data_IF_903366311241
#
_entry.id   IF_903366311241
#
_cell.length_a   1.000
_cell.length_b   1.000
_cell.length_c   1.000
_cell.angle_alpha   90.00
_cell.angle_beta   90.00
_cell.angle_gamma   90.00
#
_symmetry.space_group_name_H-M   'P 1'
#
loop_
_entity.id
_entity.type
_entity.pdbx_description
1 polymer ?
#
# COMPACT_ATOMS: atom_id res chain seq x y z
N UNK A 1 -0.86 25.03 61.52
CA UNK A 1 -1.31 25.67 60.04
C UNK A 1 -0.60 25.36 59.24
N UNK A 2 0.53 26.02 59.53
CA UNK A 2 2.00 25.85 58.24
C UNK A 2 2.41 24.67 57.96
N UNK A 3 2.63 23.48 58.46
CA UNK A 3 2.64 22.03 58.50
C UNK A 3 1.93 21.31 57.06
N UNK A 4 0.54 21.95 57.50
CA UNK A 4 -0.63 21.49 56.59
C UNK A 4 0.40 22.35 55.18
N UNK A 5 0.15 23.19 54.82
CA UNK A 5 0.79 24.04 53.97
C UNK A 5 1.71 23.55 53.65
N UNK A 6 2.93 23.11 54.14
CA UNK A 6 3.71 22.48 53.47
C UNK A 6 3.71 21.27 53.08
N UNK A 7 3.05 20.35 53.58
CA UNK A 7 2.81 18.82 53.25
C UNK A 7 2.30 18.79 51.89
N UNK A 8 0.96 19.93 52.06
CA UNK A 8 0.40 19.91 50.83
C UNK A 8 1.15 20.44 49.35
N UNK A 9 1.92 21.34 49.73
CA UNK A 9 2.63 21.93 48.80
C UNK A 9 3.41 20.62 47.99
N UNK A 10 3.88 20.27 48.95
CA UNK A 10 4.90 18.96 48.97
C UNK A 10 4.34 17.64 47.81
N UNK A 11 3.25 17.69 48.33
CA UNK A 11 2.32 16.59 47.13
C UNK A 11 1.59 17.22 46.41
N UNK A 12 1.24 18.31 45.90
CA UNK A 12 1.30 19.06 44.76
C UNK A 12 2.36 19.46 43.72
N UNK A 13 3.76 19.40 44.26
CA UNK A 13 5.12 19.37 43.83
C UNK A 13 5.33 17.72 43.30
N UNK A 14 5.14 16.71 44.02
CA UNK A 14 5.43 15.46 43.74
C UNK A 14 4.30 15.22 42.13
N UNK A 15 2.93 15.44 42.62
CA UNK A 15 1.77 15.33 41.46
C UNK A 15 2.68 16.23 39.97
N UNK A 16 3.22 17.51 39.69
CA UNK A 16 3.42 17.95 39.13
C UNK A 16 4.41 17.02 38.51
N UNK A 17 5.22 16.82 39.43
CA UNK A 17 6.41 16.23 39.09
C UNK A 17 6.23 14.83 38.17
N UNK A 18 4.93 14.08 38.92
CA UNK A 18 4.76 13.14 38.16
C UNK A 18 4.15 13.26 37.07
N UNK A 19 3.38 14.63 36.44
CA UNK A 19 2.68 14.61 35.52
C UNK A 19 3.43 14.98 34.33
N UNK A 20 4.91 15.70 34.69
CA UNK A 20 6.03 15.84 34.20
C UNK A 20 7.47 14.90 33.07
N UNK A 21 6.87 13.86 34.39
CA UNK A 21 8.40 12.65 34.07
C UNK A 21 7.53 11.77 34.30
N UNK A 22 6.17 11.30 34.50
CA UNK A 22 5.64 10.04 34.72
C UNK A 22 5.85 9.23 33.49
N UNK A 23 5.27 7.53 33.38
CA UNK A 23 5.24 6.86 31.86
C UNK A 23 3.86 7.51 31.74
N UNK A 24 3.37 8.42 31.29
CA UNK A 24 2.34 8.69 30.52
C UNK A 24 2.62 10.51 30.54
N UNK A 25 3.71 10.63 30.92
CA UNK A 25 4.24 11.90 30.51
C UNK A 25 3.76 12.47 28.96
N UNK A 26 3.75 13.79 28.71
CA UNK A 26 3.18 14.45 27.45
C UNK A 26 4.48 14.11 26.20
N UNK A 27 5.88 14.02 26.62
CA UNK A 27 7.29 13.80 26.21
C UNK A 27 7.13 12.36 25.23
N UNK A 28 6.56 11.45 26.32
CA UNK A 28 6.72 10.23 25.50
C UNK A 28 5.35 10.02 24.30
N UNK A 29 4.53 10.81 24.45
CA UNK A 29 3.37 11.05 23.36
C UNK A 29 3.56 11.56 21.76
N UNK A 30 4.37 12.57 22.47
CA UNK A 30 5.63 13.15 20.96
C UNK A 30 6.05 12.57 20.65
N UNK A 31 7.28 11.48 21.31
CA UNK A 31 7.73 10.76 21.01
C UNK A 31 7.17 9.61 19.68
N UNK A 32 6.26 9.02 20.52
CA UNK A 32 5.47 8.02 19.23
C UNK A 32 5.30 8.60 17.89
N UNK A 33 4.44 9.79 18.39
CA UNK A 33 3.91 10.65 16.96
C UNK A 33 5.12 11.03 15.69
N UNK A 34 6.18 11.26 16.32
CA UNK A 34 7.11 11.28 15.49
C UNK A 34 7.28 9.91 14.51
N UNK A 35 7.78 8.74 15.54
CA UNK A 35 7.53 7.47 14.47
C UNK A 35 6.88 7.09 13.95
N UNK A 36 5.05 7.28 14.31
CA UNK A 36 4.18 7.39 13.03
C UNK A 36 4.33 7.94 12.04
N UNK A 37 4.98 9.05 12.53
CA UNK A 37 5.06 9.98 10.42
C UNK A 37 5.89 9.24 10.03
N UNK A 38 7.00 9.16 10.44
CA UNK A 38 8.30 7.77 9.68
C UNK A 38 7.68 6.73 8.97
N UNK A 39 6.69 6.30 9.82
CA UNK A 39 6.24 5.20 9.25
C UNK A 39 5.28 5.51 8.34
N UNK A 40 4.39 6.23 8.30
CA UNK A 40 3.17 6.59 7.33
C UNK A 40 4.09 7.15 5.80
N UNK A 41 5.16 8.13 6.17
CA UNK A 41 5.93 8.41 5.17
C UNK A 41 6.44 7.36 4.20
N UNK A 42 7.01 6.21 4.59
CA UNK A 42 7.41 5.05 4.09
C UNK A 42 6.64 4.35 3.56
N UNK A 43 5.35 4.10 4.10
CA UNK A 43 4.58 3.51 4.09
C UNK A 43 3.79 3.91 2.71
N UNK A 44 3.69 5.32 2.41
CA UNK A 44 3.08 5.89 0.85
C UNK A 44 3.71 5.83 -0.12
N UNK A 45 5.15 5.91 0.37
CA UNK A 45 6.42 5.50 -0.90
C UNK A 45 6.39 3.99 -1.71
N UNK A 46 6.17 3.26 -0.30
CA UNK A 46 5.70 1.93 -0.64
C UNK A 46 4.75 1.36 -1.62
N UNK A 47 3.71 2.26 -1.39
CA UNK A 47 2.33 2.14 -2.24
C UNK A 47 2.52 2.45 -3.58
N UNK A 48 3.10 3.70 -3.74
CA UNK A 48 3.26 4.37 -4.98
C UNK A 48 4.09 4.00 -5.81
N UNK A 49 5.34 3.16 -5.18
CA UNK A 49 5.79 1.68 -5.96
C UNK A 49 5.27 0.66 -6.54
N UNK A 50 4.52 0.31 -6.02
CA UNK A 50 3.95 -0.80 -6.01
C UNK A 50 2.88 -0.58 -7.06
N UNK A 51 1.80 0.77 -7.32
CA UNK A 51 0.81 1.08 -7.84
C UNK A 51 1.52 1.02 -9.51
N UNK A 52 3.17 1.85 -9.47
CA UNK A 52 3.99 1.65 -10.99
C UNK A 52 3.99 0.15 -11.06
N UNK A 53 4.37 -0.62 -10.33
CA UNK A 53 4.94 -1.65 -10.80
C UNK A 53 3.29 -2.79 -11.29
N UNK A 54 2.58 -2.63 -10.83
CA UNK A 54 0.81 -3.10 -10.98
C UNK A 54 0.79 -2.44 -12.80
N UNK A 55 0.97 -1.10 -12.56
CA UNK A 55 0.79 -0.72 -13.83
C UNK A 55 1.52 -0.85 -15.30
N UNK A 56 2.73 -1.42 -14.73
CA UNK A 56 4.01 -2.12 -15.81
C UNK A 56 3.55 -3.71 -15.81
N UNK A 57 3.17 -3.93 -15.03
CA UNK A 57 2.75 -6.01 -15.53
C UNK A 57 1.50 -5.93 -16.34
N UNK A 58 0.75 -5.00 -15.87
CA UNK A 58 -0.50 -4.99 -16.63
C UNK A 58 -0.59 -4.38 -18.05
N UNK A 59 0.75 -3.76 -18.24
CA UNK A 59 1.16 -3.66 -19.48
C UNK A 59 1.91 -4.49 -20.32
N UNK A 60 2.80 -5.27 -19.82
CA UNK A 60 3.34 -6.61 -20.21
C UNK A 60 2.47 -7.50 -20.36
N UNK A 61 1.37 -7.56 -19.50
CA UNK A 61 0.41 -8.76 -19.95
C UNK A 61 -0.47 -8.26 -21.20
N UNK A 62 -0.67 -6.74 -21.57
CA UNK A 62 -1.50 -6.32 -22.49
C UNK A 62 -0.94 -6.32 -23.79
N UNK A 63 0.42 -6.26 -23.48
CA UNK A 63 1.32 -6.06 -24.75
C UNK A 63 1.50 -7.64 -25.49
N UNK A 64 1.70 -8.89 -24.20
CA UNK A 64 1.73 -10.32 -24.75
C UNK A 64 0.39 -10.53 -25.53
N UNK A 65 -0.88 -10.19 -25.10
CA UNK A 65 -1.84 -10.93 -25.41
C UNK A 65 -2.38 -9.96 -27.13
N UNK A 66 -1.39 -8.86 -26.54
CA UNK A 66 -1.78 -8.02 -28.54
C UNK A 66 -0.74 -9.17 -29.57
N UNK A 67 -0.07 -9.20 -29.10
CA UNK A 67 1.62 -10.20 -30.13
C UNK A 67 0.29 -11.68 -30.42
N UNK A 68 -0.07 -11.89 -29.20
CA UNK A 68 -0.85 -12.92 -29.68
C UNK A 68 -1.86 -13.24 -30.74
N UNK A 69 -2.60 -12.28 -30.15
CA UNK A 69 -3.87 -11.93 -31.38
C UNK A 69 -3.16 -11.45 -32.66
N UNK A 70 -2.16 -10.89 -33.21
CA UNK A 70 -1.53 -10.68 -34.33
C UNK A 70 -0.97 -11.86 -34.79
N UNK A 71 -0.44 -12.47 -34.07
CA UNK A 71 0.21 -13.72 -34.80
C UNK A 71 -0.56 -14.88 -35.08
N UNK A 72 -2.00 -15.11 -33.98
CA UNK A 72 -3.10 -15.88 -34.92
C UNK A 72 -3.84 -15.23 -35.73
N UNK A 73 -4.30 -13.64 -36.04
CA UNK A 73 -4.53 -13.54 -36.65
C UNK A 73 -4.25 -13.35 -38.52
N UNK A 74 -2.99 -12.68 -38.16
CA UNK A 74 -1.82 -12.51 -39.41
C UNK A 74 -1.36 -13.40 -39.53
N UNK A 75 -0.59 -14.28 -38.75
CA UNK A 75 0.31 -15.52 -39.34
C UNK A 75 -0.07 -17.13 -38.89
N UNK A 76 -1.50 -17.24 -38.44
CA UNK A 76 -2.50 -18.39 -38.11
C UNK A 76 -1.60 -19.09 -37.68
N UNK A 77 -0.65 -18.86 -36.51
CA UNK A 77 -0.17 -19.44 -35.60
C UNK A 77 -0.84 -20.00 -34.86
N UNK A 78 -0.71 -21.60 -34.12
CA UNK A 78 -1.99 -22.55 -33.83
C UNK A 78 -0.66 -22.75 -32.29
N UNK A 79 -1.28 -22.78 -31.20
CA UNK A 79 -0.81 -23.92 -29.84
C UNK A 79 -0.87 -25.21 -30.48
N UNK A 80 0.38 -25.75 -29.38
CA UNK A 80 0.42 -27.41 -29.69
C UNK A 80 -0.48 -28.18 -29.32
N UNK A 81 -1.82 -27.99 -28.74
CA UNK A 81 -2.62 -28.42 -27.84
C UNK A 81 -4.09 -27.90 -28.43
N UNK A 82 -4.63 -26.64 -29.88
CA UNK A 82 -5.26 -26.11 -30.45
C UNK A 82 -5.81 -26.77 -31.44
N UNK A 83 -7.32 -26.85 -31.35
CA UNK A 83 -7.90 -27.03 -32.76
C UNK A 83 -8.94 -25.92 -33.21
N UNK A 84 -8.44 -24.73 -34.33
CA UNK A 84 -8.78 -24.02 -35.60
C UNK A 84 -10.19 -24.67 -36.09
N UNK A 85 -11.14 -24.14 -36.03
CA UNK A 85 -11.74 -23.92 -36.63
C UNK A 85 -12.48 -22.80 -37.86
N UNK A 86 -11.87 -23.06 -38.83
CA UNK A 86 -12.35 -21.93 -39.94
C UNK A 86 -13.73 -22.28 -40.75
N UNK A 87 -14.26 -21.22 -39.93
CA UNK A 87 -16.14 -21.62 -40.69
C UNK A 87 -16.02 -20.25 -41.71
N UNK A 88 -15.49 -21.75 -43.15
CA UNK A 88 -15.75 -21.05 -44.76
C UNK A 88 -17.37 -21.22 -45.07
N UNK A 89 -17.86 -19.87 -45.17
CA UNK A 89 -19.57 -19.98 -45.56
C UNK A 89 -19.39 -20.83 -46.83
N UNK A 90 -20.37 -21.81 -47.21
CA UNK A 90 -20.45 -22.36 -48.56
C UNK A 90 -20.92 -20.84 -49.41
N UNK A 91 -20.28 -20.79 -50.54
CA UNK A 91 -21.04 -20.23 -51.23
C UNK A 91 -21.86 -21.16 -52.10
N UNK A 92 -23.20 -20.26 -51.97
CA UNK A 92 -24.53 -20.34 -52.82
C UNK A 92 -24.29 -20.37 -53.92
N UNK A 93 -24.24 -21.81 -54.35
CA UNK A 93 -23.88 -21.82 -55.99
C UNK A 93 -25.47 -21.46 -56.71
N UNK A 94 -25.67 -20.18 -57.21
CA UNK A 94 -26.71 -19.87 -57.94
C UNK A 94 -26.70 -20.01 -59.20
#
# INVERSE_FOLDING_TARGET
>A
MRLLIIMLFALVCALQYRLWFGPHSVKEYFKHQEELKVHLASNSELEKRNKMLMADVADLQSGLDSIEERSRNELGLIKQDEVFFRLVAQQDKK
#
